data_IF_998073428470
#
_entry.id   IF_998073428470
#
_cell.length_a   1.000
_cell.length_b   1.000
_cell.length_c   1.000
_cell.angle_alpha   90.00
_cell.angle_beta   90.00
_cell.angle_gamma   90.00
#
_symmetry.space_group_name_H-M   'P 1'
#
loop_
_entity.id
_entity.type
_entity.pdbx_description
1 polymer ?
#
# COMPACT_ATOMS: atom_id res chain seq x y z
N UNK A 1 -18.80 -25.47 -15.44
CA UNK A 1 -17.21 -26.03 -15.29
C UNK A 1 -16.77 -26.24 -13.54
N UNK A 2 -16.26 -27.33 -14.07
CA UNK A 2 -16.07 -28.18 -12.47
C UNK A 2 -14.79 -27.18 -11.62
N UNK A 3 -14.99 -26.81 -10.49
CA UNK A 3 -13.91 -26.56 -9.69
C UNK A 3 -12.69 -27.40 -9.62
N UNK A 4 -11.49 -27.03 -10.26
CA UNK A 4 -10.64 -27.44 -9.33
C UNK A 4 -9.87 -26.78 -8.43
N UNK A 5 -10.34 -28.34 -7.29
CA UNK A 5 -10.43 -28.27 -5.83
C UNK A 5 -8.98 -28.18 -5.99
N UNK A 6 -8.16 -26.89 -5.76
CA UNK A 6 -7.23 -27.17 -4.68
C UNK A 6 -7.33 -26.46 -3.49
N UNK A 7 -7.78 -27.90 -3.01
CA UNK A 7 -7.73 -28.08 -1.42
C UNK A 7 -6.17 -28.06 -1.07
N UNK A 8 -5.68 -27.01 -0.96
CA UNK A 8 -4.74 -26.95 -0.09
C UNK A 8 -5.26 -27.17 1.51
N UNK A 9 -4.53 -28.86 1.32
CA UNK A 9 -4.42 -29.47 2.54
C UNK A 9 -3.30 -28.66 3.33
N UNK A 10 -3.30 -27.51 4.36
CA UNK A 10 -2.70 -26.66 4.94
C UNK A 10 -2.67 -27.83 6.31
N UNK A 11 -2.15 -28.95 6.07
CA UNK A 11 -1.63 -29.48 7.10
C UNK A 11 -0.75 -28.78 8.22
N UNK A 12 -1.63 -27.84 9.29
CA UNK A 12 -1.24 -26.68 9.92
C UNK A 12 -1.05 -27.72 10.89
N UNK A 13 0.13 -28.26 11.49
CA UNK A 13 0.44 -28.99 12.55
C UNK A 13 0.56 -27.87 13.61
N UNK A 14 0.22 -27.79 14.52
CA UNK A 14 0.24 -26.98 16.09
C UNK A 14 1.37 -27.55 16.32
N UNK A 15 2.57 -26.86 16.32
CA UNK A 15 3.48 -27.11 17.94
C UNK A 15 2.39 -26.59 18.89
N UNK A 16 1.82 -27.61 19.55
CA UNK A 16 1.82 -27.55 20.44
C UNK A 16 3.13 -27.35 21.32
N UNK A 17 3.65 -26.50 21.71
CA UNK A 17 4.80 -26.14 22.65
C UNK A 17 4.17 -26.31 23.80
N UNK A 18 4.33 -27.78 24.53
CA UNK A 18 4.20 -28.42 25.93
C UNK A 18 4.65 -26.89 26.79
N UNK A 19 3.67 -26.22 27.43
CA UNK A 19 3.66 -25.13 28.18
C UNK A 19 4.95 -24.89 29.40
N UNK A 20 5.36 -24.13 29.00
CA UNK A 20 5.90 -22.80 29.94
C UNK A 20 5.19 -22.13 30.47
N UNK A 21 4.88 -22.19 31.63
CA UNK A 21 3.92 -20.82 32.05
C UNK A 21 4.84 -19.49 32.36
N UNK A 22 5.07 -18.58 31.01
CA UNK A 22 5.28 -17.21 31.14
C UNK A 22 4.42 -16.68 29.87
N UNK A 23 3.22 -16.11 30.08
CA UNK A 23 2.88 -15.92 28.99
C UNK A 23 3.60 -14.73 28.43
N UNK A 24 4.00 -15.11 26.99
CA UNK A 24 4.75 -13.74 26.49
C UNK A 24 4.15 -12.72 26.31
N UNK A 25 5.02 -11.50 27.00
CA UNK A 25 3.87 -10.32 27.12
C UNK A 25 4.10 -9.64 26.06
N UNK A 26 3.76 -9.39 25.24
CA UNK A 26 3.21 -8.36 24.01
C UNK A 26 3.58 -7.31 24.63
N UNK A 27 4.04 -6.03 23.86
CA UNK A 27 3.42 -5.05 23.77
C UNK A 27 3.60 -3.98 22.42
N UNK A 28 2.11 -3.18 23.14
CA UNK A 28 1.81 -2.49 21.60
C UNK A 28 2.76 -1.62 21.17
N UNK A 29 2.93 -1.35 20.13
CA UNK A 29 3.95 -0.76 19.31
C UNK A 29 3.28 0.52 18.87
N UNK A 30 3.60 1.70 19.52
CA UNK A 30 3.01 2.91 18.83
C UNK A 30 2.40 3.10 17.48
N UNK A 31 1.59 3.74 16.74
CA UNK A 31 1.54 3.88 15.56
C UNK A 31 3.01 5.65 15.31
N UNK A 32 3.12 5.29 14.20
CA UNK A 32 4.56 6.11 13.84
C UNK A 32 3.42 7.64 13.46
N UNK A 33 2.26 7.43 12.96
CA UNK A 33 1.73 8.37 12.37
C UNK A 33 0.43 8.92 12.96
N UNK A 34 -0.56 9.87 13.13
CA UNK A 34 -1.59 9.61 13.87
C UNK A 34 -2.74 8.91 12.99
N UNK A 35 -3.10 7.95 13.91
CA UNK A 35 -4.44 7.53 13.07
C UNK A 35 -5.71 8.33 12.71
N UNK A 36 -6.03 8.32 11.41
CA UNK A 36 -7.06 9.22 11.03
C UNK A 36 -8.51 8.48 11.58
N UNK A 37 -9.44 9.63 11.55
CA UNK A 37 -11.38 8.82 12.35
C UNK A 37 -11.66 7.97 11.67
N UNK A 38 -11.30 8.18 9.97
CA UNK A 38 -11.76 7.12 8.90
C UNK A 38 -11.40 5.47 9.13
N UNK A 39 -10.02 5.63 9.63
CA UNK A 39 -9.27 4.16 9.97
C UNK A 39 -9.97 3.89 11.10
N UNK A 40 -9.73 4.46 12.07
CA UNK A 40 -10.67 4.04 13.43
C UNK A 40 -11.89 3.70 12.85
N UNK A 41 -12.93 4.41 12.47
CA UNK A 41 -14.20 2.96 12.29
C UNK A 41 -13.77 2.06 11.16
N UNK A 42 -12.89 2.29 10.19
CA UNK A 42 -12.52 1.28 9.54
C UNK A 42 -12.47 -0.17 10.42
N UNK A 43 -11.14 0.26 11.27
CA UNK A 43 -10.88 -0.87 12.17
C UNK A 43 -11.97 -1.29 13.07
N UNK A 44 -12.99 -0.30 13.81
CA UNK A 44 -13.91 -0.83 14.92
C UNK A 44 -14.99 -1.70 13.93
N UNK A 45 -15.45 -1.44 13.07
CA UNK A 45 -16.23 -2.30 11.92
C UNK A 45 -15.76 -3.17 11.75
N UNK A 46 -14.49 -3.61 11.38
CA UNK A 46 -14.00 -5.11 10.85
C UNK A 46 -13.53 -6.02 12.58
N UNK A 47 -12.85 -5.43 13.49
CA UNK A 47 -13.51 -5.88 14.94
C UNK A 47 -14.72 -6.35 15.44
N UNK A 48 -15.86 -5.70 15.16
CA UNK A 48 -16.92 -6.05 15.33
C UNK A 48 -17.55 -7.63 14.41
N UNK A 49 -16.98 -7.38 13.51
CA UNK A 49 -17.55 -8.67 12.91
C UNK A 49 -16.35 -10.12 13.22
N UNK A 50 -15.63 -9.63 13.92
CA UNK A 50 -15.14 -10.95 14.60
C UNK A 50 -15.53 -12.17 14.99
N UNK A 51 -15.54 -13.30 14.53
CA UNK A 51 -16.32 -14.65 14.63
C UNK A 51 -17.34 -15.08 13.72
N UNK A 52 -17.90 -14.00 12.57
CA UNK A 52 -18.54 -14.48 11.98
C UNK A 52 -18.06 -14.97 11.07
N UNK A 53 -18.44 -16.29 10.25
CA UNK A 53 -18.42 -17.21 9.89
C UNK A 53 -19.71 -17.33 8.89
N UNK A 54 -18.80 -17.84 7.11
CA UNK A 54 -19.53 -18.25 6.04
C UNK A 54 -20.59 -19.01 6.26
N UNK A 55 -21.95 -18.78 5.55
CA UNK A 55 -22.61 -19.86 5.38
C UNK A 55 -22.32 -20.87 4.14
N UNK A 56 -22.62 -21.97 4.53
CA UNK A 56 -22.71 -23.20 3.87
C UNK A 56 -22.63 -23.05 2.05
N UNK A 57 -21.67 -23.29 1.41
CA UNK A 57 -21.69 -22.92 0.44
C UNK A 57 -20.33 -21.45 0.41
N UNK A 58 -19.80 -21.27 0.90
CA UNK A 58 -19.19 -20.07 1.32
C UNK A 58 -20.27 -18.66 0.71
N UNK A 59 -21.19 -18.98 1.70
CA UNK A 59 -21.85 -17.18 0.97
C UNK A 59 -21.81 -16.71 2.48
N UNK A 60 -21.42 -15.49 1.69
CA UNK A 60 -21.47 -13.88 3.02
C UNK A 60 -22.52 -12.71 3.00
N UNK A 61 -22.17 -12.15 3.89
CA UNK A 61 -22.88 -10.78 3.46
C UNK A 61 -22.09 -9.94 3.03
N UNK A 62 -20.99 -10.16 3.23
CA UNK A 62 -20.60 -8.96 2.23
C UNK A 62 -20.34 -9.58 0.69
N UNK A 63 -19.81 -10.72 -0.10
CA UNK A 63 -19.72 -11.11 -1.08
C UNK A 63 -21.11 -10.35 -1.45
N UNK A 64 -22.21 -10.96 -0.92
CA UNK A 64 -23.55 -10.48 -1.28
C UNK A 64 -23.84 -9.06 -1.51
N UNK A 65 -23.23 -8.21 -0.35
CA UNK A 65 -23.03 -6.48 -0.75
C UNK A 65 -22.58 -6.10 -2.02
N UNK A 66 -21.09 -6.90 -2.04
CA UNK A 66 -20.59 -7.06 -3.28
C UNK A 66 -20.99 -7.04 -4.60
N UNK A 67 -21.68 -8.11 -4.35
CA UNK A 67 -22.58 -8.69 -5.91
C UNK A 67 -22.00 -10.05 -6.25
N UNK A 68 -21.32 -10.19 -5.53
CA UNK A 68 -20.81 -12.13 -5.75
C UNK A 68 -21.22 -12.67 -3.96
N UNK A 69 -22.25 -13.76 -4.15
CA UNK A 69 -22.18 -14.07 -2.57
C UNK A 69 -21.22 -15.01 -2.42
N UNK A 70 -20.51 -15.39 -3.62
CA UNK A 70 -19.70 -17.21 -3.23
C UNK A 70 -18.36 -17.19 -3.55
N UNK A 71 -17.66 -15.80 -3.54
CA UNK A 71 -16.36 -15.48 -4.04
C UNK A 71 -15.29 -15.99 -3.16
N UNK A 72 -14.14 -15.49 -3.10
CA UNK A 72 -12.73 -15.59 -2.12
C UNK A 72 -13.56 -13.91 -1.93
N UNK A 73 -13.93 -13.76 -0.27
CA UNK A 73 -14.29 -12.66 0.25
C UNK A 73 -13.59 -11.54 1.37
N UNK A 74 -12.38 -12.23 1.17
CA UNK A 74 -11.00 -11.55 2.16
C UNK A 74 -11.43 -9.85 1.54
N UNK A 75 -10.88 -9.61 0.65
CA UNK A 75 -11.14 -8.55 0.08
C UNK A 75 -12.79 -7.64 0.15
N UNK A 76 -13.44 -8.58 -0.09
CA UNK A 76 -14.84 -8.21 0.02
C UNK A 76 -15.25 -7.72 1.27
N UNK A 77 -14.69 -8.49 2.50
CA UNK A 77 -15.14 -8.29 3.67
C UNK A 77 -14.46 -6.88 4.30
N UNK A 78 -13.15 -6.47 3.86
CA UNK A 78 -12.28 -5.01 3.76
C UNK A 78 -13.05 -4.30 2.76
N UNK A 79 -13.65 -4.00 1.31
CA UNK A 79 -14.12 -2.91 1.40
C UNK A 79 -15.79 -2.87 1.71
N UNK A 80 -16.50 -3.80 2.31
CA UNK A 80 -17.82 -3.91 3.05
C UNK A 80 -17.45 -2.85 4.14
N UNK A 81 -16.48 -3.64 4.58
CA UNK A 81 -15.91 -2.71 6.17
C UNK A 81 -15.36 -1.26 6.16
N UNK A 82 -14.74 -0.65 4.53
CA UNK A 82 -14.84 0.56 4.32
C UNK A 82 -16.15 1.05 4.23
N UNK A 83 -17.46 0.48 3.39
CA UNK A 83 -18.19 1.26 3.27
C UNK A 83 -18.80 1.48 4.61
N UNK A 84 -19.26 0.54 5.71
CA UNK A 84 -19.77 1.06 6.80
C UNK A 84 -19.28 2.11 7.44
N UNK A 85 -17.72 1.99 7.47
CA UNK A 85 -17.26 3.06 7.85
C UNK A 85 -17.26 4.65 7.13
N UNK A 86 -17.69 4.91 5.80
CA UNK A 86 -18.14 5.22 5.19
C UNK A 86 -19.55 6.20 5.03
N UNK A 87 -20.81 5.29 5.28
CA UNK A 87 -21.87 5.90 5.94
C UNK A 87 -21.59 6.44 7.38
N UNK A 88 -21.01 5.58 7.99
CA UNK A 88 -21.14 5.92 9.68
C UNK A 88 -20.33 7.28 9.56
N UNK A 89 -19.80 7.70 8.94
CA UNK A 89 -18.63 9.02 9.29
C UNK A 89 -19.77 10.15 7.77
N UNK A 90 -20.26 9.31 7.13
CA UNK A 90 -20.92 10.67 6.21
C UNK A 90 -19.98 11.11 4.93
N UNK A 91 -18.42 10.27 4.81
CA UNK A 91 -17.64 10.67 4.20
C UNK A 91 -17.31 9.37 2.57
N UNK A 92 -16.21 9.62 1.70
CA UNK A 92 -16.13 8.75 0.87
C UNK A 92 -15.11 8.39 1.28
N UNK A 93 -14.59 7.42 0.88
CA UNK A 93 -12.92 6.20 1.42
C UNK A 93 -13.28 5.55 0.46
N UNK A 94 -14.15 4.87 0.01
CA UNK A 94 -13.83 3.89 -1.29
C UNK A 94 -13.49 4.34 -3.01
N UNK A 95 -12.46 3.87 -3.41
CA UNK A 95 -12.01 4.77 -4.74
C UNK A 95 -11.06 5.80 -4.63
N UNK A 96 -11.15 6.20 -3.28
CA UNK A 96 -10.18 7.30 -3.20
C UNK A 96 -9.05 7.06 -1.87
N UNK A 97 -9.34 6.22 -0.80
CA UNK A 97 -8.70 5.90 0.15
C UNK A 97 -8.19 4.92 0.47
N UNK A 98 -9.36 4.15 -0.01
CA UNK A 98 -9.06 2.63 -0.57
C UNK A 98 -9.71 2.06 -1.47
N UNK A 99 -9.04 0.43 -2.22
CA UNK A 99 -9.88 0.07 -3.49
C UNK A 99 -11.37 -0.61 -3.27
N UNK A 100 -11.97 -0.18 -4.18
CA UNK A 100 -13.46 -1.29 -3.72
C UNK A 100 -13.07 -2.49 -5.00
N UNK A 101 -13.30 -3.80 -4.87
CA UNK A 101 -12.52 -4.82 -5.70
C UNK A 101 -13.03 -6.27 -4.93
N UNK A 102 -13.50 -7.31 -5.63
CA UNK A 102 -13.13 -8.54 -4.71
C UNK A 102 -12.22 -9.41 -5.10
N UNK A 103 -12.05 -10.55 -5.69
CA UNK A 103 -10.90 -11.18 -6.13
C UNK A 103 -9.79 -10.75 -6.82
N UNK A 104 -8.39 -11.43 -6.67
CA UNK A 104 -7.40 -11.02 -7.59
C UNK A 104 -6.54 -9.57 -7.18
N UNK A 105 -4.87 -9.48 -7.53
CA UNK A 105 -4.35 -8.54 -7.30
C UNK A 105 -4.51 -6.93 -7.26
N UNK A 106 -5.96 -6.69 -7.78
CA UNK A 106 -5.77 -5.54 -7.77
C UNK A 106 -6.41 -4.62 -6.65
N UNK A 107 -6.11 -4.82 -5.87
CA UNK A 107 -6.16 -4.28 -4.22
C UNK A 107 -4.52 -3.30 -4.51
N UNK A 108 -3.49 -4.38 -4.24
CA UNK A 108 -2.16 -3.90 -4.59
C UNK A 108 -2.03 -3.27 -5.27
N UNK A 109 -2.10 -3.16 -6.78
CA UNK A 109 -1.94 -2.39 -8.03
C UNK A 109 -2.46 -1.22 -8.00
N UNK A 110 -3.97 -0.92 -7.30
CA UNK A 110 -4.65 -0.10 -7.01
C UNK A 110 -3.73 1.09 -6.05
N UNK A 111 -3.42 0.69 -4.91
CA UNK A 111 -1.94 0.88 -3.97
C UNK A 111 -0.64 1.21 -4.15
N UNK A 112 -0.08 0.67 -5.51
CA UNK A 112 0.73 0.92 -6.27
C UNK A 112 1.10 2.59 -7.18
N UNK A 113 -0.64 2.34 -8.31
CA UNK A 113 -1.06 3.41 -8.91
C UNK A 113 -1.09 4.58 -7.96
N UNK A 114 -1.84 4.14 -6.80
CA UNK A 114 -1.51 5.88 -5.90
C UNK A 114 -0.30 6.09 -5.30
N UNK A 115 0.81 5.22 -5.36
CA UNK A 115 1.61 5.33 -5.22
C UNK A 115 2.22 5.22 -3.13
N UNK A 116 0.69 4.27 -2.77
CA UNK A 116 0.97 4.18 -1.09
C UNK A 116 1.19 2.70 -1.07
N UNK A 117 1.82 2.10 -1.89
CA UNK A 117 2.85 0.54 -1.47
C UNK A 117 3.80 0.49 -1.06
N UNK A 118 3.74 -0.47 -0.13
CA UNK A 118 5.09 -0.80 0.56
C UNK A 118 5.26 -2.20 0.33
N UNK A 119 6.50 -2.33 -0.34
CA UNK A 119 7.11 -3.67 -0.49
C UNK A 119 7.87 -4.49 1.32
N UNK A 120 7.57 -5.43 1.44
CA UNK A 120 8.10 -5.59 2.52
C UNK A 120 9.98 -6.02 2.04
N UNK A 121 9.89 -6.29 0.83
CA UNK A 121 11.84 -6.78 0.77
C UNK A 121 12.80 -5.44 0.40
N UNK A 122 11.36 -4.02 0.35
CA UNK A 122 12.15 -2.73 -0.28
C UNK A 122 11.85 -2.52 -1.76
N UNK A 123 11.81 -4.03 -2.49
CA UNK A 123 11.69 -3.61 -4.40
C UNK A 123 10.05 -4.35 -4.44
N UNK A 124 9.97 -3.67 -5.50
CA UNK A 124 8.65 -4.41 -6.15
C UNK A 124 8.80 -5.14 -7.63
N UNK A 125 8.43 -6.14 -7.96
CA UNK A 125 8.58 -6.44 -9.38
C UNK A 125 8.22 -5.80 -10.62
N UNK A 126 8.93 -5.73 -11.31
CA UNK A 126 8.53 -4.77 -12.73
C UNK A 126 8.61 -3.21 -12.48
N UNK A 127 8.38 -2.55 -11.00
CA UNK A 127 8.63 -1.63 -10.97
C UNK A 127 10.60 -0.94 -10.19
N UNK A 128 10.65 -1.53 -9.22
CA UNK A 128 11.99 -1.16 -9.11
C UNK A 128 12.27 -1.22 -7.19
N UNK A 129 13.49 -0.69 -6.85
CA UNK A 129 13.60 -0.46 -5.33
C UNK A 129 12.77 0.74 -4.88
N UNK A 130 12.71 0.97 -3.83
CA UNK A 130 12.12 1.57 -2.67
C UNK A 130 12.59 2.26 -1.95
N UNK A 131 12.44 3.75 -1.87
CA UNK A 131 13.06 4.31 -0.54
C UNK A 131 11.94 5.32 0.10
N UNK A 132 11.97 5.52 1.87
CA UNK A 132 11.32 6.18 2.41
C UNK A 132 11.63 7.93 1.69
N UNK A 133 10.19 8.67 1.38
CA UNK A 133 10.29 9.72 1.00
C UNK A 133 11.20 10.40 1.38
N UNK A 134 12.23 11.47 0.82
CA UNK A 134 13.25 12.15 1.27
C UNK A 134 14.88 11.52 1.88
N UNK A 135 14.43 9.80 2.14
CA UNK A 135 15.97 9.47 2.43
C UNK A 135 16.75 8.84 1.00
N UNK A 136 17.76 9.09 1.31
CA UNK A 136 18.57 8.54 0.10
C UNK A 136 19.38 6.93 0.52
N UNK A 137 18.41 6.78 1.45
CA UNK A 137 18.95 4.97 1.48
C UNK A 137 17.82 4.34 0.95
N UNK A 138 17.98 3.02 0.47
CA UNK A 138 16.83 2.23 -0.20
C UNK A 138 16.37 1.28 1.32
N UNK A 139 14.98 1.33 1.16
CA UNK A 139 14.64 0.65 2.08
C UNK A 139 14.59 -1.12 2.56
N UNK A 140 15.07 -1.32 3.54
CA UNK A 140 15.97 -2.12 3.71
C UNK A 140 14.91 -3.60 4.16
N UNK A 141 14.84 -4.81 3.70
CA UNK A 141 13.64 -5.77 3.99
C UNK A 141 13.40 -5.95 5.36
N UNK A 142 11.76 -5.53 5.28
CA UNK A 142 11.06 -5.87 6.74
C UNK A 142 11.15 -4.63 7.59
N UNK A 143 11.82 -3.62 7.11
CA UNK A 143 12.21 -2.28 7.74
C UNK A 143 11.10 -1.33 7.90
N UNK A 144 9.73 -1.48 7.54
CA UNK A 144 8.83 -1.13 7.36
C UNK A 144 7.88 -1.87 8.61
N UNK A 145 7.68 -0.82 9.50
CA UNK A 145 6.85 -1.09 10.54
C UNK A 145 5.06 -0.24 10.43
N UNK A 146 4.22 -1.47 10.24
CA UNK A 146 3.08 -1.17 9.02
C UNK A 146 2.09 -0.14 10.38
N UNK A 147 0.72 0.63 9.63
CA UNK A 147 0.37 1.49 10.65
C UNK A 147 -1.32 0.63 10.64
N UNK A 148 -1.52 0.92 11.47
CA UNK A 148 -3.39 0.58 12.33
C UNK A 148 -4.00 1.22 10.34
N UNK A 149 -5.07 0.65 10.30
CA UNK A 149 -5.72 0.54 8.78
C UNK A 149 -4.36 0.48 7.78
N UNK A 150 -3.64 -0.09 7.52
CA UNK A 150 -2.46 -0.67 6.47
C UNK A 150 -3.43 -1.88 5.87
N UNK A 151 -3.29 -2.09 4.93
CA UNK A 151 -3.55 -3.59 4.29
C UNK A 151 -2.19 -4.53 4.07
N UNK A 152 -2.76 -5.45 4.56
CA UNK A 152 -1.17 -6.55 4.22
C UNK A 152 -1.64 -7.35 3.33
N UNK A 153 -1.03 -7.81 2.16
CA UNK A 153 -1.12 -8.54 1.13
C UNK A 153 -0.22 -9.40 1.08
N UNK A 154 -0.27 -10.75 0.95
CA UNK A 154 -0.23 -12.05 0.93
C UNK A 154 0.15 -13.13 -0.37
N UNK A 155 1.08 -13.06 -0.65
CA UNK A 155 1.32 -14.58 -1.51
C UNK A 155 1.59 -15.80 -0.81
N UNK A 156 0.70 -16.90 -1.40
CA UNK A 156 1.25 -18.23 -0.71
C UNK A 156 1.79 -18.69 -2.07
N UNK A 157 1.59 -18.30 -3.27
CA UNK A 157 2.25 -18.95 -4.71
C UNK A 157 3.76 -18.04 -5.03
N UNK A 158 4.75 -19.14 -5.85
CA UNK A 158 5.76 -18.52 -5.81
C UNK A 158 5.76 -17.38 -7.48
N UNK A 159 4.63 -17.37 -7.92
CA UNK A 159 4.23 -16.07 -8.88
C UNK A 159 4.08 -14.81 -8.61
N UNK A 160 3.75 -14.82 -6.93
CA UNK A 160 4.23 -13.42 -6.14
C UNK A 160 2.41 -12.83 -6.07
N UNK A 161 1.45 -13.43 -6.87
CA UNK A 161 0.60 -13.10 -6.68
C UNK A 161 -0.43 -12.97 -5.88
N UNK A 162 -1.06 -11.60 -5.01
CA UNK A 162 -1.72 -12.25 -4.02
C UNK A 162 -2.57 -12.81 -3.64
N UNK A 163 -3.11 -13.48 -2.88
CA UNK A 163 -3.80 -14.44 -2.94
C UNK A 163 -4.54 -14.27 -1.54
N UNK A 164 -4.12 -13.45 -0.88
CA UNK A 164 -5.00 -12.88 0.45
C UNK A 164 -4.57 -11.38 1.16
N UNK A 165 -5.68 -11.04 1.81
CA UNK A 165 -5.83 -9.72 2.70
C UNK A 165 -6.45 -9.52 3.64
N UNK A 166 -4.72 -9.09 4.63
CA UNK A 166 -6.24 -8.03 6.14
C UNK A 166 -5.99 -7.13 6.23
N UNK A 167 -6.85 -6.37 7.11
CA UNK A 167 -6.30 -4.68 7.66
C UNK A 167 -5.23 -5.13 8.84
N UNK A 168 -4.26 -4.30 9.05
CA UNK A 168 -3.62 -4.30 10.49
C UNK A 168 -4.69 -3.35 11.16
N UNK A 169 -4.96 -4.30 12.17
CA UNK A 169 -4.99 -3.57 13.66
C UNK A 169 -4.28 -2.95 14.49
N UNK A 170 -3.15 -3.56 14.87
CA UNK A 170 -1.48 -2.64 15.24
C UNK A 170 -0.66 -3.76 15.33
N UNK A 171 0.66 -3.41 15.55
CA UNK A 171 1.97 -3.94 15.51
C UNK A 171 1.79 -4.35 16.94
N UNK A 172 2.28 -5.40 17.34
CA UNK A 172 3.18 -5.67 18.59
C UNK A 172 4.17 -6.11 18.69
N UNK A 173 5.45 -5.92 20.00
CA UNK A 173 6.44 -6.95 19.77
C UNK A 173 6.49 -7.86 20.58
N UNK A 174 7.33 -8.88 21.11
CA UNK A 174 7.32 -9.74 21.75
C UNK A 174 8.95 -9.66 22.72
N UNK A 175 9.33 -10.31 23.70
CA UNK A 175 10.20 -9.50 24.55
C UNK A 175 11.66 -10.05 23.90
N UNK A 176 11.60 -10.58 23.06
CA UNK A 176 12.62 -10.56 22.15
C UNK A 176 13.24 -9.78 20.98
N UNK A 177 12.35 -8.81 21.13
CA UNK A 177 12.41 -7.82 20.40
C UNK A 177 11.61 -8.02 18.56
N UNK A 178 11.55 -9.38 18.78
CA UNK A 178 10.36 -9.63 17.70
C UNK A 178 9.05 -9.01 16.82
N UNK A 179 8.69 -8.20 15.90
CA UNK A 179 8.00 -7.97 15.75
C UNK A 179 7.04 -8.51 15.09
N UNK A 180 5.17 -7.95 14.80
CA UNK A 180 4.00 -8.79 14.71
C UNK A 180 3.57 -7.77 14.22
N UNK A 181 2.59 -7.60 13.34
CA UNK A 181 1.36 -7.09 12.83
C UNK A 181 0.16 -8.33 13.40
N UNK A 182 -0.62 -7.59 14.65
CA UNK A 182 -1.86 -8.23 14.54
C UNK A 182 -2.93 -7.44 13.30
N UNK A 183 -3.38 -8.41 12.92
CA UNK A 183 -4.37 -8.26 11.60
C UNK A 183 -5.54 -8.88 12.37
N UNK A 184 -6.96 -8.04 11.07
CA UNK A 184 -8.29 -8.59 11.02
C UNK A 184 -8.24 -8.91 9.63
N UNK A 185 -8.90 -10.46 9.64
CA UNK A 185 -9.02 -10.79 7.92
C UNK A 185 -10.28 -11.52 8.03
N UNK A 186 -10.73 -11.59 6.82
CA UNK A 186 -11.82 -12.96 6.68
C UNK A 186 -11.18 -13.83 5.90
N UNK A 187 -12.06 -14.82 5.84
CA UNK A 187 -11.73 -15.77 4.98
C UNK A 187 -10.44 -16.53 5.10
N UNK A 188 -10.24 -16.76 6.10
CA UNK A 188 -8.98 -17.72 7.15
C UNK A 188 -9.56 -18.30 8.39
N UNK A 189 -9.78 -19.14 7.83
CA UNK A 189 -9.85 -20.20 6.70
C UNK A 189 -11.50 -19.79 6.09
N UNK A 190 -12.40 -19.56 6.63
CA UNK A 190 -13.59 -19.60 6.50
C UNK A 190 -14.79 -18.29 7.85
N UNK A 191 -13.92 -17.69 8.12
CA UNK A 191 -14.48 -16.68 9.12
C UNK A 191 -13.61 -15.14 9.79
N UNK A 192 -14.04 -14.48 9.72
CA UNK A 192 -13.44 -13.11 10.24
C UNK A 192 -12.55 -13.41 11.53
N UNK A 193 -11.45 -13.03 12.09
CA UNK A 193 -10.93 -13.40 13.01
C UNK A 193 -9.71 -12.76 13.10
N UNK A 194 -9.07 -12.25 14.79
CA UNK A 194 -8.01 -11.62 14.39
C UNK A 194 -6.72 -13.25 14.63
N UNK A 195 -5.67 -12.35 13.29
CA UNK A 195 -4.32 -13.60 13.27
C UNK A 195 -3.15 -12.55 13.50
N UNK A 196 -1.87 -13.05 13.34
CA UNK A 196 -0.79 -12.31 14.07
C UNK A 196 0.39 -13.36 12.98
N UNK A 197 1.17 -11.99 12.34
CA UNK A 197 2.11 -12.61 11.58
C UNK A 197 3.85 -11.83 11.60
N UNK A 198 4.68 -12.38 11.51
CA UNK A 198 5.63 -11.39 11.54
C UNK A 198 5.71 -10.78 10.71
N UNK A 199 6.35 -9.84 10.96
CA UNK A 199 6.16 -8.40 9.99
C UNK A 199 7.72 -8.98 8.89
N UNK A 200 8.38 -9.57 8.95
CA UNK A 200 9.31 -10.01 7.75
C UNK A 200 8.96 -11.58 7.24
N UNK A 201 7.76 -12.24 7.58
CA UNK A 201 7.37 -13.43 6.86
C UNK A 201 7.23 -12.88 5.30
N UNK A 202 7.58 -14.45 5.12
CA UNK A 202 8.08 -14.49 3.64
C UNK A 202 6.98 -14.46 2.37
N UNK A 203 5.11 -14.89 3.19
CA UNK A 203 4.34 -14.38 2.67
C UNK A 203 3.81 -12.96 2.14
N UNK A 204 4.31 -11.81 3.03
CA UNK A 204 3.67 -10.73 3.33
C UNK A 204 4.91 -9.96 1.82
N UNK A 205 3.73 -9.68 0.62
CA UNK A 205 4.39 -8.71 -0.16
C UNK A 205 4.48 -7.08 0.34
N UNK A 206 3.61 -7.06 0.93
CA UNK A 206 3.81 -5.64 1.06
C UNK A 206 2.23 -4.66 2.05
N UNK A 207 2.88 -3.85 2.17
CA UNK A 207 1.43 -3.14 2.70
C UNK A 207 0.27 -1.67 1.94
N UNK A 208 -0.60 -1.64 1.81
CA UNK A 208 -1.02 -0.71 1.14
C UNK A 208 -1.39 0.43 2.60
N UNK A 209 -0.62 1.80 2.36
CA UNK A 209 -1.37 2.76 3.24
C UNK A 209 -1.60 3.53 2.78
N UNK A 210 -2.87 4.33 3.80
CA UNK A 210 -3.32 5.21 3.88
C UNK A 210 -2.31 6.35 3.65
N UNK A 211 -1.01 6.41 4.21
CA UNK A 211 0.24 7.68 4.21
C UNK A 211 0.94 7.59 2.96
N UNK A 212 1.53 8.50 2.23
CA UNK A 212 2.58 8.60 0.94
C UNK A 212 3.89 8.98 2.35
N UNK A 213 4.17 7.41 2.04
CA UNK A 213 5.20 7.54 3.19
C UNK A 213 6.52 6.77 2.07
N UNK A 214 6.92 6.68 1.36
CA UNK A 214 7.80 6.09 0.30
C UNK A 214 7.37 6.37 -1.27
N UNK A 215 8.76 6.69 -1.74
CA UNK A 215 9.28 6.49 -3.58
C UNK A 215 9.40 5.31 -4.20
N UNK A 216 9.22 5.35 -5.24
CA UNK A 216 9.76 3.95 -5.79
C UNK A 216 10.46 4.56 -7.88
N UNK A 217 11.61 3.76 -7.71
CA UNK A 217 11.64 3.93 -9.18
C UNK A 217 10.47 3.75 -10.11
N UNK A 218 10.92 5.14 -11.14
CA UNK A 218 9.89 5.39 -12.06
C UNK A 218 10.39 4.95 -13.59
N UNK A 219 9.70 4.25 -14.01
CA UNK A 219 10.02 3.72 -16.02
C UNK A 219 9.55 3.85 -16.84
N UNK A 220 9.53 3.90 -18.20
CA UNK A 220 8.30 3.75 -19.36
C UNK A 220 7.02 2.25 -19.12
N UNK A 221 6.43 2.70 -19.70
CA UNK A 221 5.16 1.97 -19.44
C UNK A 221 4.61 2.11 -17.22
N UNK A 222 4.90 2.42 -16.76
CA UNK A 222 4.40 3.05 -15.32
C UNK A 222 3.53 3.71 -15.69
N UNK A 223 2.45 4.48 -14.21
CA UNK A 223 1.23 4.81 -14.18
C UNK A 223 0.94 5.00 -12.70
N UNK A 224 0.82 6.38 -12.37
CA UNK A 224 0.00 6.50 -10.96
C UNK A 224 0.39 7.63 -10.94
N UNK A 225 -0.01 8.37 -9.16
CA UNK A 225 0.68 9.47 -8.83
C UNK A 225 1.78 9.47 -8.47
N UNK A 226 2.68 9.16 -8.54
CA UNK A 226 3.59 9.22 -8.17
C UNK A 226 4.97 9.72 -9.80
N UNK A 227 4.37 8.93 -10.88
CA UNK A 227 4.35 9.70 -12.69
C UNK A 227 3.78 10.51 -12.25
N UNK A 228 2.93 11.58 -12.09
CA UNK A 228 1.97 12.49 -11.95
C UNK A 228 3.19 13.81 -11.66
N UNK A 229 3.21 13.51 -10.51
CA UNK A 229 4.16 14.34 -9.52
C UNK A 229 5.17 14.48 -10.09
N UNK A 230 6.60 13.58 -10.31
CA UNK A 230 7.08 13.64 -11.28
C UNK A 230 7.37 14.09 -12.45
N UNK A 231 6.28 14.19 -13.43
CA UNK A 231 6.07 15.17 -14.31
C UNK A 231 5.49 16.59 -13.86
N UNK A 232 5.11 16.82 -13.42
CA UNK A 232 4.91 17.79 -12.04
C UNK A 232 6.14 19.07 -11.46
N UNK A 233 6.76 18.03 -11.32
CA UNK A 233 8.29 18.78 -10.88
C UNK A 233 9.39 18.90 -12.56
N UNK A 234 8.91 18.16 -13.62
CA UNK A 234 9.37 18.58 -14.68
C UNK A 234 9.27 19.47 -15.25
N UNK A 235 7.66 19.65 -15.03
CA UNK A 235 6.88 20.62 -15.76
C UNK A 235 7.28 22.25 -15.22
N UNK A 236 7.50 21.90 -13.78
CA UNK A 236 7.96 23.33 -13.16
C UNK A 236 9.32 23.95 -13.11
N UNK A 237 10.12 22.84 -13.93
CA UNK A 237 11.29 23.59 -14.39
C UNK A 237 11.56 23.69 -16.07
N UNK A 238 10.46 23.58 -16.64
CA UNK A 238 10.39 23.65 -18.16
C UNK A 238 11.17 22.20 -18.86
N UNK A 239 11.14 21.30 -18.62
CA UNK A 239 11.73 20.25 -19.68
C UNK A 239 10.19 19.48 -20.34
N UNK A 240 8.86 19.34 -19.24
CA UNK A 240 7.92 19.55 -20.13
C UNK A 240 6.87 20.29 -20.27
N UNK A 241 5.57 20.50 -20.93
CA UNK A 241 4.43 21.44 -20.19
C UNK A 241 3.76 20.88 -18.96
N UNK A 242 2.99 21.80 -18.67
CA UNK A 242 1.58 21.65 -17.31
C UNK A 242 0.68 20.06 -18.02
N UNK A 243 0.36 20.99 -19.71
CA UNK A 243 -0.90 19.77 -20.06
C UNK A 243 -0.26 18.64 -21.06
N UNK A 244 0.77 17.96 -20.22
CA UNK A 244 1.30 16.55 -20.41
C UNK A 244 1.11 16.07 -19.61
N UNK A 245 1.27 16.72 -18.16
CA UNK A 245 0.88 15.51 -16.85
C UNK A 245 -0.46 14.75 -16.99
N UNK A 246 0.01 13.61 -17.91
CA UNK A 246 -0.63 12.83 -18.00
C UNK A 246 -1.32 11.31 -17.00
N UNK A 247 0.27 11.28 -16.05
CA UNK A 247 0.55 10.48 -15.01
C UNK A 247 0.55 9.37 -15.61
N UNK A 248 1.33 8.76 -16.76
CA UNK A 248 1.53 7.97 -17.45
C UNK A 248 3.40 8.26 -17.88
N UNK A 249 3.79 7.28 -17.78
CA UNK A 249 5.58 7.52 -17.75
C UNK A 249 5.67 6.88 -19.68
N UNK A 250 5.34 8.09 -20.22
CA UNK A 250 5.88 8.17 -21.60
C UNK A 250 6.59 7.99 -22.25
N UNK A 251 6.85 7.95 -23.40
CA UNK A 251 8.10 8.75 -24.27
C UNK A 251 8.72 10.17 -23.84
N UNK A 252 7.58 10.63 -24.09
CA UNK A 252 8.21 12.07 -23.22
C UNK A 252 9.03 12.26 -22.18
N UNK A 253 8.10 11.72 -21.00
CA UNK A 253 8.25 11.52 -19.77
C UNK A 253 9.84 11.02 -19.37
N UNK A 254 10.12 9.85 -20.81
CA UNK A 254 11.51 9.19 -20.14
C UNK A 254 12.66 10.49 -21.14
N UNK A 255 12.23 11.12 -22.38
CA UNK A 255 12.84 12.23 -22.47
C UNK A 255 13.03 13.25 -21.67
N UNK A 256 11.90 13.74 -20.66
CA UNK A 256 12.40 14.57 -20.30
C UNK A 256 13.51 14.53 -18.64
N UNK A 257 12.93 13.30 -18.35
CA UNK A 257 13.80 12.48 -17.22
C UNK A 257 15.63 12.16 -17.91
N UNK A 258 15.69 12.07 -19.49
CA UNK A 258 17.00 12.27 -19.74
C UNK A 258 17.87 13.52 -19.77
N UNK A 259 16.74 14.13 -20.18
CA UNK A 259 17.12 15.80 -19.90
C UNK A 259 18.06 16.25 -18.83
N UNK A 260 17.22 16.23 -18.09
CA UNK A 260 17.56 16.59 -16.56
C UNK A 260 18.62 15.79 -16.19
N UNK A 261 18.66 14.33 -16.26
CA UNK A 261 19.57 13.75 -16.37
C UNK A 261 20.92 14.20 -16.69
N UNK A 262 21.02 14.42 -18.15
CA UNK A 262 22.12 14.95 -18.76
C UNK A 262 22.24 16.25 -18.23
N UNK A 263 21.89 17.39 -17.72
CA UNK A 263 22.35 18.61 -17.14
C UNK A 263 22.70 18.22 -15.75
N UNK A 264 22.25 17.81 -14.96
CA UNK A 264 22.86 17.14 -13.60
C UNK A 264 24.37 15.59 -13.99
N UNK A 265 24.43 15.55 -14.84
CA UNK A 265 25.50 15.47 -14.92
C UNK A 265 25.39 13.33 -15.23
N UNK A 266 24.20 12.88 -14.71
CA UNK A 266 23.78 11.80 -14.84
C UNK A 266 23.87 10.54 -16.07
N UNK A 267 23.89 9.23 -15.80
CA UNK A 267 23.71 8.39 -16.92
C UNK A 267 22.19 8.61 -17.48
N UNK A 268 22.10 9.08 -18.29
CA UNK A 268 20.71 9.47 -19.28
C UNK A 268 19.92 8.51 -19.55
N UNK A 269 19.74 7.42 -18.58
CA UNK A 269 19.07 6.33 -18.21
C UNK A 269 17.37 6.59 -18.81
N UNK A 270 16.42 7.64 -18.45
CA UNK A 270 15.52 8.11 -18.69
C UNK A 270 14.52 7.07 -17.94
N UNK A 271 15.52 6.38 -17.01
CA UNK A 271 14.87 5.75 -15.48
C UNK A 271 14.70 6.88 -14.20
N UNK A 272 13.84 7.47 -13.89
CA UNK A 272 13.86 8.27 -12.51
C UNK A 272 13.67 7.22 -11.43
N UNK A 273 15.29 6.76 -11.01
CA UNK A 273 15.90 6.32 -9.99
C UNK A 273 15.84 7.18 -8.21
N UNK A 274 16.21 7.01 -7.63
CA UNK A 274 16.57 7.28 -6.10
C UNK A 274 17.25 8.84 -6.19
N UNK A 275 18.91 8.67 -6.97
CA UNK A 275 19.62 9.46 -7.42
C UNK A 275 18.29 10.44 -8.00
N UNK A 276 18.09 10.30 -9.23
CA UNK A 276 17.35 11.29 -10.23
C UNK A 276 16.01 11.72 -9.61
N UNK A 277 15.20 11.09 -9.02
CA UNK A 277 14.55 11.73 -8.20
C UNK A 277 14.85 13.09 -6.68
N UNK A 278 15.71 12.63 -6.20
CA UNK A 278 15.74 13.35 -4.57
C UNK A 278 16.91 14.67 -5.49
N UNK A 279 17.15 14.81 -6.60
CA UNK A 279 17.82 15.72 -7.14
C UNK A 279 16.99 16.82 -8.07
N UNK A 280 15.90 16.02 -8.65
CA UNK A 280 15.28 16.82 -9.64
C UNK A 280 14.32 17.22 -8.28
N UNK A 281 13.72 17.02 -7.21
CA UNK A 281 12.77 16.80 -6.18
C UNK A 281 13.36 18.41 -5.70
N UNK A 282 14.90 19.07 -5.49
CA UNK A 282 15.82 19.13 -4.67
C UNK A 282 15.97 20.53 -5.89
N UNK A 283 15.99 20.37 -7.32
CA UNK A 283 16.11 21.06 -8.28
C UNK A 283 14.68 21.99 -8.43
N UNK A 284 13.94 21.55 -8.60
CA UNK A 284 12.23 22.05 -8.53
C UNK A 284 12.04 22.59 -8.03
N UNK A 285 12.01 22.45 -6.47
CA UNK A 285 11.97 23.08 -5.64
C UNK A 285 12.85 24.67 -5.15
N UNK A 286 14.37 25.05 -5.69
CA UNK A 286 15.26 25.62 -5.69
C UNK A 286 14.80 26.70 -6.58
N UNK A 287 14.38 26.21 -7.80
CA UNK A 287 13.41 26.73 -9.36
C UNK A 287 12.70 27.68 -8.51
N UNK A 288 11.13 26.85 -8.24
CA UNK A 288 10.03 27.52 -8.03
C UNK A 288 10.58 28.98 -6.99
N UNK A 289 11.24 28.90 -5.76
CA UNK A 289 11.36 29.57 -4.63
C UNK A 289 12.44 30.80 -5.63
N UNK A 290 13.02 30.46 -6.64
CA UNK A 290 13.78 31.69 -7.67
C UNK A 290 13.12 32.51 -8.19
N UNK A 291 12.28 31.82 -9.08
CA UNK A 291 10.88 32.38 -9.96
C UNK A 291 10.09 32.65 -9.52
N UNK A 292 10.05 34.36 -9.35
CA UNK A 292 8.78 35.01 -8.57
C UNK A 292 7.13 34.63 -9.49
N UNK A 293 7.72 34.48 -10.73
CA UNK A 293 6.12 34.44 -11.38
C UNK A 293 5.29 33.32 -10.79
N UNK A 294 5.80 32.45 -9.78
CA UNK A 294 4.98 31.20 -9.34
C UNK A 294 4.39 31.67 -7.79
N UNK A 295 4.76 33.12 -7.47
CA UNK A 295 4.36 33.61 -6.61
C UNK A 295 2.93 34.97 -6.89
N UNK A 296 2.00 34.33 -6.52
CA UNK A 296 0.84 35.26 -6.21
C UNK A 296 0.81 36.26 -5.03
N UNK A 297 1.42 37.52 -4.84
CA UNK A 297 1.53 38.50 -3.64
C UNK A 297 0.11 39.10 -3.81
N UNK A 298 -0.61 38.93 -3.08
CA UNK A 298 -2.05 39.77 -3.00
C UNK A 298 -1.72 40.87 -2.97
N UNK A 299 -2.15 41.46 -4.11
CA UNK A 299 -2.04 43.24 -3.79
C UNK A 299 -1.54 43.73 -4.75
N UNK A 300 -0.64 43.53 -5.94
CA UNK A 300 -0.43 43.83 -7.42
C UNK A 300 -1.97 44.08 -8.17
N UNK A 301 -2.35 45.51 -7.80
CA UNK A 301 -3.20 46.27 -8.46
C UNK A 301 -2.64 46.55 -9.84
N UNK A 302 -2.57 46.62 -11.11
CA UNK A 302 -2.63 47.11 -11.72
C UNK A 302 -3.66 47.55 -12.41
#
# INVERSE_FOLDING_TARGET
MRRFLIALLCLLIPLAVKGNSGADAFTDIAPAYPMPDSVRALIAVAAGEVGYTEERGGVTKYGSWYGNPAAEWCAEFLCWSVAQAEEALGVTLLNKVFPLYGATNIGREWFLAQGRYIARTGFVTGWGSQWYSGDSKQMARGSYIPQPGDWVFFSYTPSGDTTHVAVVEKVIAAADGTHYAQVIEGNNPDKVQRARYLLDDWRIQGYGTVHDLADIVLRGGKEGSKVRALQGRLADIGLIAYTDISGKYDHRTQEAVRAFQAEMGFAQTGIANQQTQLKLNAYAHQWVMEHTEFWTVDGAVH
#
